data_IF_051877967962
#
_entry.id   IF_051877967962
#
_cell.length_a   1.000
_cell.length_b   1.000
_cell.length_c   1.000
_cell.angle_alpha   90.00
_cell.angle_beta   90.00
_cell.angle_gamma   90.00
#
_symmetry.space_group_name_H-M   'P 1'
#
loop_
_entity.id
_entity.type
_entity.pdbx_description
1 polymer ?
#
# COMPACT_ATOMS: atom_id res chain seq x y z
N UNK A 1 43.00 31.33 -40.46
CA UNK A 1 42.11 31.50 -41.39
C UNK A 1 41.42 29.66 -40.49
N UNK A 2 40.83 29.33 -39.75
CA UNK A 2 39.45 29.97 -39.18
C UNK A 2 38.73 29.28 -37.95
N UNK A 3 37.53 30.79 -38.10
CA UNK A 3 36.75 30.41 -36.88
C UNK A 3 35.92 29.07 -36.67
N UNK A 4 35.83 28.66 -35.42
CA UNK A 4 34.46 28.44 -35.20
C UNK A 4 34.38 28.17 -34.02
N UNK A 5 33.44 29.31 -33.02
CA UNK A 5 32.56 29.38 -31.81
C UNK A 5 31.41 27.78 -31.98
N UNK A 6 31.55 27.15 -31.02
CA UNK A 6 30.13 26.42 -30.45
C UNK A 6 30.11 26.91 -29.34
N UNK A 7 29.00 27.77 -28.41
CA UNK A 7 28.34 27.76 -27.85
C UNK A 7 28.05 26.86 -27.46
N UNK A 8 28.31 26.14 -26.26
CA UNK A 8 27.70 25.20 -25.71
C UNK A 8 26.53 26.04 -24.54
N UNK A 9 25.21 25.82 -25.24
CA UNK A 9 23.96 26.19 -24.32
C UNK A 9 23.85 25.06 -23.50
N UNK A 10 24.31 25.23 -22.32
CA UNK A 10 23.62 24.68 -20.76
C UNK A 10 22.15 25.34 -20.26
N UNK A 11 21.35 24.77 -21.14
CA UNK A 11 20.20 25.06 -20.74
C UNK A 11 20.13 23.54 -18.78
N UNK A 12 19.41 24.42 -17.96
CA UNK A 12 19.45 24.03 -16.59
C UNK A 12 18.69 22.62 -16.67
N UNK A 13 18.87 21.06 -16.18
CA UNK A 13 18.13 20.18 -16.70
C UNK A 13 17.28 20.51 -14.97
N UNK A 14 15.96 21.15 -15.16
CA UNK A 14 15.16 20.75 -14.07
C UNK A 14 13.79 20.27 -14.65
N UNK A 15 14.08 19.05 -14.77
CA UNK A 15 12.30 18.52 -15.36
C UNK A 15 12.07 17.51 -14.84
N UNK A 16 12.21 16.62 -14.02
CA UNK A 16 11.00 15.01 -13.45
C UNK A 16 11.03 15.35 -12.00
N UNK A 17 11.96 15.33 -11.38
CA UNK A 17 11.87 15.66 -9.61
C UNK A 17 10.67 16.76 -9.57
N UNK A 18 10.90 17.83 -9.90
CA UNK A 18 10.16 18.75 -9.34
C UNK A 18 8.70 18.98 -10.00
N UNK A 19 8.57 18.06 -11.52
CA UNK A 19 7.32 18.27 -12.05
C UNK A 19 6.53 17.29 -11.33
N UNK A 20 7.55 15.69 -10.37
CA UNK A 20 6.53 15.06 -9.77
C UNK A 20 6.38 15.37 -8.60
N UNK A 21 6.85 15.95 -7.78
CA UNK A 21 6.49 16.62 -6.85
C UNK A 21 5.44 18.17 -6.45
N UNK A 22 5.29 18.89 -7.62
CA UNK A 22 4.22 19.43 -8.29
C UNK A 22 3.06 18.53 -8.09
N UNK A 23 2.84 18.05 -9.10
CA UNK A 23 1.61 16.95 -9.08
C UNK A 23 1.28 16.51 -8.14
N UNK A 24 2.13 15.56 -7.24
CA UNK A 24 2.35 15.04 -5.90
C UNK A 24 1.19 16.00 -5.13
N UNK A 25 2.17 17.39 -4.75
CA UNK A 25 1.31 18.17 -3.46
C UNK A 25 -0.01 18.79 -4.22
N UNK A 26 -0.15 19.04 -5.49
CA UNK A 26 -2.22 19.28 -6.25
C UNK A 26 -2.61 18.15 -6.07
N UNK A 27 -1.94 17.06 -5.59
CA UNK A 27 -3.26 15.86 -5.04
C UNK A 27 -3.16 15.98 -3.98
N UNK A 28 -2.41 15.93 -3.15
CA UNK A 28 -2.59 16.09 -1.53
C UNK A 28 -3.64 17.35 -1.24
N UNK A 29 -3.44 18.03 -2.30
CA UNK A 29 -4.67 19.22 -1.80
C UNK A 29 -5.91 18.95 -2.28
N UNK A 30 -5.87 18.56 -3.29
CA UNK A 30 -7.05 17.81 -4.08
C UNK A 30 -7.90 16.89 -3.24
N UNK A 31 -7.54 16.09 -2.11
CA UNK A 31 -7.53 14.99 -1.90
C UNK A 31 -8.20 15.50 -0.30
N UNK A 32 -7.29 16.59 0.03
CA UNK A 32 -7.52 17.01 1.51
C UNK A 32 -9.00 17.85 1.02
N UNK A 33 -9.69 18.51 0.08
CA UNK A 33 -10.62 18.67 -0.14
C UNK A 33 -12.00 17.88 -0.17
N UNK A 34 -11.80 16.44 -0.53
CA UNK A 34 -13.29 15.81 -0.84
C UNK A 34 -13.95 15.47 0.22
N UNK A 35 -15.34 16.02 0.17
CA UNK A 35 -16.15 15.32 1.18
C UNK A 35 -15.99 13.83 1.67
N UNK A 36 -16.52 13.22 2.80
CA UNK A 36 -16.69 12.35 3.36
C UNK A 36 -17.34 11.15 2.80
N UNK A 37 -18.19 11.66 2.34
CA UNK A 37 -18.91 10.79 0.95
C UNK A 37 -18.02 10.34 -0.72
N UNK A 38 -17.12 11.32 -0.85
CA UNK A 38 -16.69 11.22 -2.29
C UNK A 38 -14.94 10.08 -1.40
N UNK A 39 -15.00 10.61 -0.27
CA UNK A 39 -13.61 9.97 0.62
C UNK A 39 -13.83 8.76 0.45
N UNK A 40 -15.30 8.13 0.43
CA UNK A 40 -15.88 6.56 0.90
C UNK A 40 -15.45 5.52 -0.87
N UNK A 41 -15.26 6.64 -1.39
CA UNK A 41 -14.78 5.43 -2.72
C UNK A 41 -13.34 4.83 -2.69
N UNK A 42 -13.51 3.50 -3.61
CA UNK A 42 -12.14 2.65 -3.43
C UNK A 42 -10.92 3.80 -3.99
N UNK A 43 -9.92 2.87 -3.22
CA UNK A 43 -8.69 3.75 -3.90
C UNK A 43 -8.30 3.42 -5.35
N UNK A 44 -8.50 2.36 -5.87
CA UNK A 44 -9.21 2.41 -7.16
C UNK A 44 -9.53 3.34 -8.16
N UNK A 45 -10.98 3.17 -7.69
CA UNK A 45 -11.50 4.52 -8.02
C UNK A 45 -11.31 5.60 -8.21
N UNK A 46 -10.44 5.87 -6.85
CA UNK A 46 -10.08 7.40 -6.71
C UNK A 46 -8.89 7.68 -7.41
N UNK A 47 -7.83 6.80 -7.84
CA UNK A 47 -6.67 6.34 -8.60
C UNK A 47 -6.91 6.86 -10.01
N UNK A 48 -8.01 6.21 -10.43
CA UNK A 48 -8.38 6.13 -11.90
C UNK A 48 -9.54 7.72 -12.41
N UNK A 49 -9.68 8.41 -10.92
CA UNK A 49 -10.70 9.42 -10.98
C UNK A 49 -9.61 10.43 -11.44
N UNK A 50 -8.16 10.53 -10.38
CA UNK A 50 -7.24 11.38 -10.63
C UNK A 50 -6.17 11.11 -11.56
N UNK A 51 -6.16 10.58 -12.45
CA UNK A 51 -5.54 9.32 -13.30
C UNK A 51 -3.93 9.40 -12.80
N UNK A 52 -3.84 9.13 -11.67
CA UNK A 52 -2.08 8.38 -10.88
C UNK A 52 -2.48 6.97 -10.66
N UNK A 53 -1.80 6.56 -10.35
CA UNK A 53 -1.23 5.28 -9.84
C UNK A 53 -1.73 5.10 -8.20
N UNK A 54 -2.31 3.80 -8.28
CA UNK A 54 -2.96 3.59 -6.85
C UNK A 54 -2.00 3.72 -5.67
N UNK A 55 -0.80 4.00 -5.66
CA UNK A 55 0.40 4.01 -4.60
C UNK A 55 0.30 5.76 -4.90
N UNK A 56 0.32 5.96 -5.71
CA UNK A 56 0.45 7.56 -5.53
C UNK A 56 -0.57 8.22 -5.07
N UNK A 57 -1.85 7.77 -5.23
CA UNK A 57 -3.17 8.26 -4.64
C UNK A 57 -3.07 8.19 -3.04
N UNK A 58 -2.52 6.63 -2.70
CA UNK A 58 -2.52 6.94 -1.51
C UNK A 58 -1.64 7.11 -0.32
N UNK A 59 -0.22 7.33 -0.96
CA UNK A 59 0.78 7.93 -0.35
C UNK A 59 0.62 9.93 -0.49
N UNK A 60 -0.39 10.16 -1.56
CA UNK A 60 -1.35 11.10 -1.06
C UNK A 60 -2.27 11.56 -0.24
N UNK A 61 -2.68 10.83 0.60
CA UNK A 61 -4.22 11.21 1.36
C UNK A 61 -2.85 11.43 2.60
N UNK A 62 -4.14 12.06 3.73
CA UNK A 62 -3.75 12.59 4.83
C UNK A 62 -2.80 11.51 5.67
N UNK A 63 -1.86 12.09 6.56
CA UNK A 63 -1.18 11.57 7.57
C UNK A 63 -1.71 10.20 8.28
N UNK A 64 -3.18 11.18 8.75
CA UNK A 64 -3.86 10.24 9.85
C UNK A 64 -4.89 9.57 9.00
N UNK A 65 -4.68 9.42 7.63
CA UNK A 65 -5.67 7.80 7.10
C UNK A 65 -4.44 7.10 6.82
N UNK A 66 -3.15 7.30 6.18
CA UNK A 66 -1.84 6.81 5.56
C UNK A 66 -0.62 7.07 6.00
N UNK A 67 -0.13 5.59 6.36
CA UNK A 67 1.28 5.75 7.28
C UNK A 67 1.82 4.88 6.17
N UNK A 68 2.80 5.14 5.68
CA UNK A 68 3.45 4.72 4.45
C UNK A 68 5.61 4.17 4.96
N UNK A 69 5.67 2.43 4.70
CA UNK A 69 6.69 1.95 4.87
C UNK A 69 7.44 1.18 3.53
N UNK A 70 8.73 1.63 3.82
CA UNK A 70 9.81 0.85 2.56
C UNK A 70 8.92 -1.11 2.38
N UNK A 71 9.21 -1.21 1.21
CA UNK A 71 8.99 -2.77 0.94
C UNK A 71 9.67 -3.93 1.69
N UNK A 72 10.98 -3.43 2.32
CA UNK A 72 11.87 -4.12 2.84
C UNK A 72 11.05 -4.80 4.20
N UNK A 73 9.93 -4.15 4.72
CA UNK A 73 9.10 -4.61 5.61
C UNK A 73 8.36 -5.59 5.40
N UNK A 74 7.83 -5.77 4.36
CA UNK A 74 7.39 -6.76 4.20
C UNK A 74 7.42 -8.28 4.43
N UNK A 75 7.96 -9.00 4.64
CA UNK A 75 8.01 -9.62 5.00
C UNK A 75 7.99 -9.87 6.78
N UNK A 76 8.67 -9.25 7.48
CA UNK A 76 8.07 -9.25 9.22
C UNK A 76 6.63 -8.98 9.12
N UNK A 77 5.93 -8.07 8.19
CA UNK A 77 4.53 -7.74 8.73
C UNK A 77 3.89 -8.83 8.19
N UNK A 78 3.93 -9.59 7.25
CA UNK A 78 3.26 -10.58 6.79
C UNK A 78 3.71 -11.72 7.58
N UNK A 79 4.73 -11.89 8.61
CA UNK A 79 4.88 -12.72 9.68
C UNK A 79 4.14 -12.30 11.09
N UNK A 80 3.86 -11.15 10.94
CA UNK A 80 3.27 -10.64 12.00
C UNK A 80 2.08 -10.88 11.86
N UNK A 81 1.31 -10.82 10.77
CA UNK A 81 -0.33 -11.08 10.47
C UNK A 81 -0.70 -11.96 10.76
N UNK A 82 0.08 -13.33 10.94
CA UNK A 82 0.09 -14.98 11.29
C UNK A 82 -0.73 -14.83 12.67
N UNK A 83 -0.36 -13.95 13.23
CA UNK A 83 -0.98 -13.74 15.06
C UNK A 83 -1.87 -13.12 15.33
N UNK A 84 -2.94 -12.33 13.91
CA UNK A 84 -4.39 -11.46 14.26
C UNK A 84 -5.29 -11.91 14.37
N UNK A 85 -5.57 -13.43 13.89
CA UNK A 85 -6.77 -13.96 13.58
C UNK A 85 -7.23 -13.68 12.31
N UNK A 86 -8.48 -14.16 12.13
CA UNK A 86 -9.10 -13.68 10.94
C UNK A 86 -9.00 -12.10 9.87
N UNK A 87 -8.73 -12.19 9.52
CA UNK A 87 -8.42 -10.96 8.04
C UNK A 87 -9.35 -11.32 6.81
N UNK A 88 -9.35 -10.44 6.18
CA UNK A 88 -9.78 -10.63 4.74
C UNK A 88 -8.61 -9.94 3.69
N UNK A 89 -7.94 -11.21 3.09
CA UNK A 89 -7.12 -10.77 2.15
C UNK A 89 -7.76 -10.87 0.54
N UNK A 90 -7.50 -9.70 0.07
CA UNK A 90 -7.84 -9.40 -1.24
C UNK A 90 -6.83 -9.31 -2.36
N UNK A 91 -7.16 -10.07 -3.54
CA UNK A 91 -6.21 -9.57 -5.17
C UNK A 91 -7.11 -9.06 -5.99
N UNK A 92 -6.76 -8.85 -6.64
CA UNK A 92 -7.36 -7.70 -7.97
C UNK A 92 -6.44 -8.52 -8.84
N UNK A 93 -7.12 -8.67 -10.35
CA UNK A 93 -6.66 -9.04 -11.63
C UNK A 93 -8.00 -8.75 -12.38
N UNK A 94 -7.36 -7.88 -13.22
CA UNK A 94 -8.16 -7.02 -13.98
C UNK A 94 -9.78 -7.17 -14.19
N UNK A 95 -9.62 -6.04 -12.76
CA UNK A 95 -11.36 -5.80 -12.73
C UNK A 95 -12.22 -7.06 -12.32
N UNK A 96 -11.28 -8.40 -12.14
CA UNK A 96 -12.02 -9.06 -11.01
C UNK A 96 -10.92 -9.25 -9.76
N UNK A 97 -12.32 -9.37 -8.28
CA UNK A 97 -11.29 -9.28 -7.24
C UNK A 97 -11.62 -10.60 -6.64
N UNK A 98 -10.87 -11.27 -5.96
CA UNK A 98 -11.09 -12.16 -4.99
C UNK A 98 -10.51 -11.70 -3.32
N UNK A 99 -11.56 -12.38 -2.84
CA UNK A 99 -11.56 -12.54 -1.04
C UNK A 99 -11.19 -13.56 -0.21
N UNK A 100 -10.15 -13.79 0.21
CA UNK A 100 -10.03 -14.85 0.97
C UNK A 100 -9.95 -14.38 2.75
N UNK A 101 -10.96 -14.98 3.20
CA UNK A 101 -11.45 -14.35 4.54
C UNK A 101 -10.89 -15.61 5.58
N UNK A 102 -9.84 -15.53 6.54
CA UNK A 102 -9.76 -16.26 7.43
C UNK A 102 -7.99 -15.85 7.80
N UNK A 103 -7.51 -16.45 9.15
CA UNK A 103 -5.79 -15.87 9.36
C UNK A 103 -5.12 -15.50 8.40
N UNK A 104 -3.94 -15.10 8.04
CA UNK A 104 -3.00 -15.11 7.22
C UNK A 104 -2.33 -16.30 7.29
N UNK A 105 -1.86 -16.55 6.63
CA UNK A 105 -1.15 -17.79 6.43
C UNK A 105 0.34 -17.68 6.79
N UNK A 106 0.79 -18.38 7.27
CA UNK A 106 2.61 -18.58 7.62
C UNK A 106 3.15 -18.49 6.38
N UNK A 107 4.52 -18.48 6.55
CA UNK A 107 5.44 -18.53 5.15
C UNK A 107 6.24 -18.38 5.60
N UNK A 108 7.27 -19.13 4.48
CA UNK A 108 9.02 -18.95 4.43
C UNK A 108 9.32 -18.74 3.21
N UNK A 109 10.46 -18.23 3.02
CA UNK A 109 11.30 -17.63 1.86
C UNK A 109 11.69 -19.31 1.33
N UNK A 110 11.68 -19.16 -0.08
CA UNK A 110 11.98 -20.39 -0.93
C UNK A 110 12.07 -20.19 -2.38
N UNK A 111 12.67 -20.76 -3.37
CA UNK A 111 12.82 -20.37 -4.64
C UNK A 111 12.55 -19.32 -5.24
N UNK A 112 13.04 -17.90 -4.51
CA UNK A 112 12.88 -16.62 -5.07
C UNK A 112 11.29 -15.92 -4.21
N UNK A 113 11.03 -16.31 -3.45
CA UNK A 113 9.07 -16.32 -3.49
C UNK A 113 9.41 -16.58 -1.79
N UNK A 114 8.40 -15.60 -1.13
CA UNK A 114 8.00 -15.72 0.25
C UNK A 114 6.23 -17.23 -0.16
N UNK A 115 6.65 -18.37 0.11
CA UNK A 115 5.53 -19.28 0.46
C UNK A 115 4.37 -19.29 1.43
N UNK A 116 3.57 -19.39 1.08
CA UNK A 116 2.30 -19.48 2.04
C UNK A 116 2.24 -20.92 2.23
N UNK A 117 1.80 -21.11 3.44
CA UNK A 117 1.30 -22.52 4.08
C UNK A 117 0.30 -22.25 4.73
N UNK A 118 -0.91 -22.94 4.51
CA UNK A 118 -1.72 -23.09 5.80
C UNK A 118 -1.84 -24.70 6.30
N UNK A 119 -2.45 -25.26 7.21
CA UNK A 119 -2.38 -26.58 7.85
C UNK A 119 -3.57 -26.94 7.39
N UNK A 120 -3.05 -28.46 6.39
CA UNK A 120 -4.59 -29.27 6.07
C UNK A 120 -4.38 -28.37 4.84
N UNK A 121 -4.05 -28.16 4.16
CA UNK A 121 -4.55 -27.32 2.69
C UNK A 121 -5.51 -26.38 2.74
N UNK A 122 -5.97 -25.66 4.05
CA UNK A 122 -7.81 -25.13 4.14
C UNK A 122 -6.58 -24.00 4.18
N UNK A 123 -7.41 -23.16 3.30
CA UNK A 123 -7.07 -21.32 3.44
C UNK A 123 -6.38 -20.97 1.94
N UNK A 124 -5.55 -19.58 2.32
CA UNK A 124 -4.94 -19.04 1.34
C UNK A 124 -3.83 -19.74 1.35
N UNK A 125 -3.30 -20.23 -0.21
CA UNK A 125 -2.19 -20.70 -0.29
C UNK A 125 -1.81 -19.78 -1.27
N UNK A 126 -0.26 -19.95 -1.79
CA UNK A 126 0.35 -19.12 -2.99
C UNK A 126 1.77 -19.06 -2.55
N UNK A 127 2.09 -18.53 -3.40
CA UNK A 127 4.26 -18.19 -3.63
C UNK A 127 3.80 -16.28 -3.70
N UNK A 128 4.36 -15.84 -2.75
CA UNK A 128 4.43 -13.91 -2.84
C UNK A 128 5.96 -13.73 -3.20
N UNK A 129 6.09 -12.83 -4.28
CA UNK A 129 7.26 -12.36 -5.09
C UNK A 129 7.55 -10.81 -4.10
N UNK A 130 8.19 -11.25 -3.07
CA UNK A 130 8.09 -9.95 -2.19
C UNK A 130 9.44 -9.16 -2.39
N UNK A 131 10.28 -9.53 -3.72
CA UNK A 131 11.40 -8.58 -3.98
C UNK A 131 10.68 -7.63 -5.30
N UNK A 132 9.32 -7.92 -5.37
CA UNK A 132 8.20 -6.52 -6.43
C UNK A 132 8.27 -5.75 -5.46
N UNK A 133 7.65 -5.99 -4.22
CA UNK A 133 6.99 -4.94 -3.44
C UNK A 133 7.95 -4.04 -2.98
N UNK A 134 7.84 -2.17 -3.39
CA UNK A 134 8.65 -1.61 -3.46
C UNK A 134 8.02 -0.80 -1.82
N UNK A 135 7.15 -0.67 -1.88
CA UNK A 135 5.79 0.45 -0.53
C UNK A 135 5.03 -0.31 -0.19
N UNK A 136 4.57 0.16 1.33
CA UNK A 136 3.32 -0.60 1.86
C UNK A 136 2.69 0.63 2.68
N UNK A 137 1.35 0.50 2.60
CA UNK A 137 0.65 1.15 2.97
C UNK A 137 -0.04 1.09 4.32
N UNK A 138 -0.11 1.76 5.45
CA UNK A 138 -1.15 1.22 6.71
C UNK A 138 -2.27 2.26 6.19
N UNK A 139 -3.57 1.67 5.87
CA UNK A 139 -4.41 2.96 5.43
C UNK A 139 -5.64 2.39 6.66
N UNK A 140 -5.89 3.36 7.32
CA UNK A 140 -6.89 3.96 8.20
C UNK A 140 -8.01 4.36 6.94
N UNK A 141 -8.98 4.18 6.52
CA UNK A 141 -9.74 5.01 5.69
C UNK A 141 -11.09 4.45 5.07
N UNK A 142 -11.94 5.40 5.78
CA UNK A 142 -13.66 4.89 5.28
C UNK A 142 -13.38 4.12 4.07
N UNK A 143 -13.99 3.11 4.25
CA UNK A 143 -15.29 2.40 2.78
C UNK A 143 -16.99 2.10 3.23
N UNK A 144 -17.59 2.56 2.16
CA UNK A 144 -19.06 2.72 2.14
C UNK A 144 -19.30 2.77 3.49
N UNK A 145 -18.74 4.09 4.42
CA UNK A 145 -19.26 4.33 5.36
C UNK A 145 -19.19 3.93 6.21
N UNK A 146 -18.19 3.32 6.29
CA UNK A 146 -17.46 2.04 7.73
C UNK A 146 -16.12 2.27 7.44
N UNK A 147 -15.77 2.75 8.81
CA UNK A 147 -14.19 2.49 9.38
C UNK A 147 -13.43 1.25 8.53
N UNK A 148 -12.33 1.73 7.70
CA UNK A 148 -11.38 0.36 7.52
C UNK A 148 -10.65 0.50 7.37
N UNK A 149 -9.46 -0.62 7.70
CA UNK A 149 -8.30 -0.47 8.06
C UNK A 149 -7.36 -2.01 6.82
N UNK A 150 -6.47 -1.48 6.50
CA UNK A 150 -5.75 -2.44 5.77
C UNK A 150 -4.49 -2.19 5.85
N UNK A 151 -3.87 -3.11 5.55
CA UNK A 151 -2.11 -3.14 4.70
C UNK A 151 -2.01 -3.12 3.41
N UNK A 152 -1.62 -2.84 2.70
CA UNK A 152 -1.64 -2.81 1.42
C UNK A 152 -0.42 -2.82 0.33
N UNK A 153 0.26 -3.84 -0.67
CA UNK A 153 1.69 -3.88 -0.79
C UNK A 153 1.39 -3.30 -2.39
N UNK A 154 2.28 -2.74 -2.62
CA UNK A 154 2.32 -2.07 -3.96
C UNK A 154 3.95 -2.47 -4.77
N UNK A 155 3.68 -2.50 -5.85
CA UNK A 155 4.81 -2.85 -6.88
C UNK A 155 5.41 -1.69 -6.76
N UNK A 156 6.37 -1.51 -7.87
CA UNK A 156 7.52 0.04 -8.69
C UNK A 156 6.93 0.31 -8.81
N UNK A 157 5.65 -0.17 -9.89
CA UNK A 157 5.12 0.23 -10.74
C UNK A 157 3.91 1.32 -10.74
N UNK A 158 3.54 1.12 -9.06
CA UNK A 158 2.09 1.83 -8.35
C UNK A 158 1.41 1.31 -8.42
N UNK A 159 1.07 -0.23 -9.10
CA UNK A 159 0.18 -1.07 -8.84
C UNK A 159 0.41 -1.95 -7.34
N UNK A 160 -1.40 -1.79 -6.52
CA UNK A 160 -1.20 -2.82 -5.45
C UNK A 160 -1.25 -3.82 -6.10
N UNK A 161 -0.47 -5.19 -5.49
CA UNK A 161 -0.03 -6.50 -5.68
C UNK A 161 -1.65 -7.14 -5.10
N UNK A 162 -1.70 -6.75 -3.22
CA UNK A 162 -2.07 -7.25 -3.03
C UNK A 162 -2.60 -6.66 -1.68
N UNK A 163 -4.13 -6.69 -0.85
CA UNK A 163 -4.28 -5.87 0.24
C UNK A 163 -4.58 -7.19 1.39
N UNK A 164 -4.47 -6.45 2.68
CA UNK A 164 -5.43 -7.29 3.99
C UNK A 164 -5.87 -6.30 4.43
N UNK A 165 -7.10 -6.59 4.52
CA UNK A 165 -7.75 -6.31 5.87
C UNK A 165 -8.22 -6.80 6.87
N UNK A 166 -8.00 -5.75 8.26
CA UNK A 166 -8.94 -6.34 9.03
C UNK A 166 -10.03 -6.90 8.90
N UNK A 167 -10.56 -7.62 10.39
CA UNK A 167 -11.75 -8.98 9.62
C UNK A 167 -12.68 -7.94 10.62
N UNK A 168 -13.84 -8.58 10.62
CA UNK A 168 -15.03 -8.20 11.09
C UNK A 168 -15.59 -9.44 11.92
N UNK A 169 -16.51 -8.98 13.18
CA UNK A 169 -17.56 -10.13 13.13
C UNK A 169 -18.85 -10.50 12.81
N UNK A 170 -19.80 -11.16 13.08
CA UNK A 170 -20.59 -12.04 12.25
C UNK A 170 -21.71 -10.72 12.53
N UNK A 171 -21.42 -9.40 13.17
CA UNK A 171 -21.96 -8.28 13.34
C UNK A 171 -21.37 -7.37 12.17
N UNK A 172 -20.64 -7.52 11.63
CA UNK A 172 -19.75 -6.63 10.57
C UNK A 172 -19.05 -5.44 11.29
N UNK A 173 -18.83 -5.61 12.55
CA UNK A 173 -18.06 -4.65 13.26
C UNK A 173 -16.59 -5.12 13.67
N UNK A 174 -15.44 -3.85 13.33
CA UNK A 174 -14.54 -4.52 13.38
C UNK A 174 -14.14 -5.44 14.91
N UNK A 175 -12.91 -5.89 14.75
CA UNK A 175 -12.36 -7.19 15.92
C UNK A 175 -11.20 -5.38 16.57
N UNK A 176 -11.36 -5.27 17.97
CA UNK A 176 -11.19 -4.16 18.55
C UNK A 176 -9.88 -4.43 18.83
N UNK A 177 -9.23 -5.76 19.13
CA UNK A 177 -7.57 -6.46 19.32
C UNK A 177 -7.41 -6.46 18.02
N UNK A 178 -7.53 -6.34 16.84
CA UNK A 178 -6.60 -5.84 15.58
C UNK A 178 -6.66 -4.68 15.24
N UNK A 179 -7.47 -3.30 15.48
CA UNK A 179 -7.15 -2.31 15.42
C UNK A 179 -6.55 -1.78 16.64
N UNK A 180 -6.43 -1.99 17.48
CA UNK A 180 -5.84 -2.01 18.71
C UNK A 180 -3.44 -2.41 18.15
N UNK A 181 -3.59 -3.60 17.82
CA UNK A 181 -2.31 -4.11 16.81
C UNK A 181 -2.14 -3.37 16.15
N UNK A 182 -3.04 -2.35 14.92
CA UNK A 182 -2.87 -1.68 13.81
C UNK A 182 -2.52 -0.64 13.92
N UNK A 183 -3.20 0.23 15.12
CA UNK A 183 -2.58 1.42 15.38
C UNK A 183 -0.94 1.56 16.07
N UNK A 184 -1.10 0.61 16.99
CA UNK A 184 0.57 0.02 17.36
C UNK A 184 1.50 -0.02 16.45
N UNK A 185 1.14 -0.63 15.16
CA UNK A 185 2.18 -1.03 14.20
C UNK A 185 2.23 0.53 13.13
N UNK A 186 1.26 1.32 13.23
CA UNK A 186 1.50 2.61 12.57
C UNK A 186 2.37 3.73 13.18
N UNK A 187 1.88 3.49 14.90
CA UNK A 187 2.99 4.27 15.48
C UNK A 187 4.75 3.93 15.86
N UNK A 188 4.89 2.31 15.56
CA UNK A 188 5.91 1.49 15.33
C UNK A 188 6.72 1.91 13.81
N UNK A 189 6.02 2.02 12.72
CA UNK A 189 6.41 2.50 11.38
C UNK A 189 7.10 3.85 11.61
N UNK A 190 6.00 4.98 11.97
CA UNK A 190 6.25 6.25 12.23
C UNK A 190 7.57 6.66 12.87
N UNK A 191 7.66 5.61 14.50
CA UNK A 191 9.24 6.26 14.67
C UNK A 191 10.39 5.26 14.18
N UNK A 192 9.91 4.26 13.83
CA UNK A 192 11.03 3.52 13.47
C UNK A 192 12.26 4.00 12.10
N UNK A 193 13.17 4.16 11.93
CA UNK A 193 14.15 4.23 11.00
C UNK A 193 13.80 2.87 9.92
N UNK A 194 13.17 3.33 8.34
CA UNK A 194 13.09 2.22 6.96
C UNK A 194 14.41 1.18 7.56
N UNK A 195 14.17 0.09 7.28
CA UNK A 195 15.36 -1.04 7.07
C UNK A 195 15.96 -0.62 5.63
N UNK A 196 17.43 -0.91 5.48
CA UNK A 196 17.74 -0.40 4.28
C UNK A 196 17.38 -1.63 3.35
N UNK A 197 17.08 -0.99 2.27
CA UNK A 197 16.98 -2.05 1.12
C UNK A 197 18.00 -2.95 0.76
N UNK A 198 17.81 -3.99 0.44
CA UNK A 198 18.98 -4.81 0.17
C UNK A 198 18.96 -4.85 -1.23
#
# INVERSE_FOLDING_TARGET
MSHTDVLADTAPKADAGTKNDAVHSELCRQLAELSEKEMSASTQELAARFGVSEYQLVAALPEEMAVMAHGSWAQSLLEELTGWGPLTTIVESEGSIFEFKGAFPAGKPGHGYFNLYSKEGTGLHGHLLLSQVSHIALLAKPFMGKASYSLQFFAANGRTMFKVYLGRDKQRQLLPEQVALFEQLRVRLIAQPQPAAE
#
